data_IF_071907998199
#
_entry.id   IF_071907998199
#
_cell.length_a   1.000
_cell.length_b   1.000
_cell.length_c   1.000
_cell.angle_alpha   90.00
_cell.angle_beta   90.00
_cell.angle_gamma   90.00
#
_symmetry.space_group_name_H-M   'P 1'
#
loop_
_entity.id
_entity.type
_entity.pdbx_description
1 polymer ?
#
# COMPACT_ATOMS: atom_id res chain seq x y z
N UNK A 1 -38.10 7.11 9.77
CA UNK A 1 -37.27 7.47 7.86
C UNK A 1 -36.19 8.04 7.95
N UNK A 2 -36.12 9.41 8.70
CA UNK A 2 -35.36 10.30 8.68
C UNK A 2 -33.90 9.51 8.81
N UNK A 3 -33.27 8.92 9.92
CA UNK A 3 -32.23 8.44 10.48
C UNK A 3 -31.97 7.53 8.87
N UNK A 4 -32.48 6.64 8.65
CA UNK A 4 -32.37 5.51 7.60
C UNK A 4 -31.68 6.62 6.94
N UNK A 5 -32.36 7.35 6.16
CA UNK A 5 -31.89 8.38 4.73
C UNK A 5 -30.70 8.98 5.33
N UNK A 6 -30.00 9.18 6.32
CA UNK A 6 -29.22 9.97 6.52
C UNK A 6 -28.08 8.35 6.29
N UNK A 7 -27.94 7.93 7.25
CA UNK A 7 -27.43 6.92 7.13
C UNK A 7 -26.74 6.18 5.78
N UNK A 8 -28.05 6.01 5.19
CA UNK A 8 -27.50 5.24 3.51
C UNK A 8 -27.04 6.60 2.77
N UNK A 9 -27.30 7.97 2.95
CA UNK A 9 -26.00 8.62 2.32
C UNK A 9 -24.84 9.23 3.03
N UNK A 10 -24.66 8.91 4.12
CA UNK A 10 -23.49 8.86 4.71
C UNK A 10 -22.45 7.41 4.22
N UNK A 11 -22.90 6.39 3.94
CA UNK A 11 -22.57 5.20 3.50
C UNK A 11 -22.00 5.30 2.01
N UNK A 12 -22.78 6.31 1.05
CA UNK A 12 -22.72 6.61 -0.21
C UNK A 12 -21.38 7.29 -0.32
N UNK A 13 -21.11 8.78 0.30
CA UNK A 13 -20.34 9.28 0.78
C UNK A 13 -18.89 8.80 1.06
N UNK A 14 -19.21 8.13 1.97
CA UNK A 14 -17.39 6.93 2.58
C UNK A 14 -17.20 6.02 1.51
N UNK A 15 -18.19 5.80 0.26
CA UNK A 15 -17.57 4.63 -0.43
C UNK A 15 -17.29 5.64 -1.55
N UNK A 16 -17.77 6.57 -2.33
CA UNK A 16 -17.23 7.62 -3.07
C UNK A 16 -16.15 7.95 -2.81
N UNK A 17 -15.32 8.18 -1.67
CA UNK A 17 -13.96 8.65 -1.33
C UNK A 17 -13.27 7.59 -1.48
N UNK A 18 -13.49 6.32 -1.26
CA UNK A 18 -12.69 5.28 -1.49
C UNK A 18 -12.15 4.68 -3.00
N UNK A 19 -12.26 5.27 -3.76
CA UNK A 19 -11.65 5.07 -4.92
C UNK A 19 -10.22 4.16 -4.75
N UNK A 20 -9.06 3.63 -6.20
CA UNK A 20 -8.27 2.73 -6.05
C UNK A 20 -7.13 3.91 -5.83
N UNK A 21 -6.13 3.55 -5.55
CA UNK A 21 -4.74 4.32 -5.54
C UNK A 21 -4.09 3.61 -6.62
N UNK A 22 -3.49 4.17 -7.50
CA UNK A 22 -1.75 3.65 -8.10
C UNK A 22 -1.17 3.34 -7.26
N UNK A 23 0.09 2.38 -7.68
CA UNK A 23 1.22 1.93 -6.80
C UNK A 23 2.10 3.27 -7.76
N UNK A 24 3.14 3.35 -6.83
CA UNK A 24 4.14 4.43 -7.35
C UNK A 24 5.27 3.48 -6.57
N UNK A 25 6.17 3.20 -8.00
CA UNK A 25 7.44 2.13 -7.67
C UNK A 25 8.20 2.61 -6.77
N UNK A 26 8.99 2.36 -6.03
CA UNK A 26 9.53 2.82 -4.86
C UNK A 26 10.92 2.70 -5.27
N UNK A 27 11.57 2.12 -6.41
CA UNK A 27 12.95 2.13 -6.92
C UNK A 27 13.74 2.17 -5.61
N UNK A 28 14.48 1.57 -4.90
CA UNK A 28 15.47 1.88 -3.77
C UNK A 28 16.67 1.75 -4.33
N UNK A 29 17.18 2.13 -5.63
CA UNK A 29 18.42 2.19 -6.12
C UNK A 29 18.57 3.76 -5.88
N UNK A 30 17.30 4.83 -7.14
CA UNK A 30 17.18 5.85 -6.80
C UNK A 30 16.75 7.29 -5.49
N UNK A 31 16.60 6.01 -4.51
CA UNK A 31 16.54 6.74 -3.07
C UNK A 31 17.83 7.59 -2.58
N UNK A 32 17.30 9.14 -2.07
CA UNK A 32 18.55 9.52 -1.25
C UNK A 32 18.06 9.11 0.10
N UNK A 33 19.09 8.30 0.69
CA UNK A 33 19.15 7.78 2.20
C UNK A 33 20.04 8.86 2.91
N UNK A 34 19.48 9.43 3.73
CA UNK A 34 19.56 10.05 5.11
C UNK A 34 20.33 9.52 6.23
N UNK A 35 19.95 8.42 6.66
CA UNK A 35 20.41 7.62 7.51
C UNK A 35 21.58 6.94 6.86
N UNK A 36 22.84 6.81 8.00
CA UNK A 36 23.79 5.86 7.73
C UNK A 36 24.53 5.40 9.01
N UNK A 37 24.83 4.03 9.18
CA UNK A 37 25.33 3.45 10.38
C UNK A 37 26.32 2.28 10.05
N UNK A 38 27.50 2.31 10.35
CA UNK A 38 28.40 1.17 10.06
C UNK A 38 28.44 0.49 11.59
N UNK A 39 28.65 -0.89 11.16
CA UNK A 39 29.09 -1.97 11.93
C UNK A 39 29.55 -2.78 11.32
N UNK A 40 31.33 -3.05 11.82
CA UNK A 40 32.09 -3.76 11.94
C UNK A 40 32.50 -4.34 10.13
N UNK A 41 32.75 -2.88 9.70
CA UNK A 41 32.75 -2.80 8.38
C UNK A 41 31.73 -3.30 7.27
N UNK A 42 30.50 -3.38 7.69
CA UNK A 42 28.72 -3.11 7.12
C UNK A 42 28.46 -2.09 7.30
N UNK A 43 28.34 -1.22 6.33
CA UNK A 43 27.29 -0.20 5.90
C UNK A 43 25.88 -0.18 5.82
N UNK A 44 25.35 0.37 6.79
CA UNK A 44 23.56 0.29 6.36
C UNK A 44 22.92 1.73 6.23
N UNK A 45 22.59 1.93 5.35
CA UNK A 45 21.40 3.15 4.85
C UNK A 45 20.00 2.84 4.82
N UNK A 46 19.22 3.18 5.13
CA UNK A 46 18.03 2.99 5.19
C UNK A 46 16.81 4.33 4.67
N UNK A 47 15.01 4.19 4.34
CA UNK A 47 14.64 4.85 4.84
C UNK A 47 13.00 4.66 4.78
N UNK A 48 12.05 5.32 5.54
CA UNK A 48 10.78 5.08 6.24
C UNK A 48 10.11 5.87 5.27
N UNK A 49 8.64 5.56 5.41
CA UNK A 49 7.65 6.68 4.71
C UNK A 49 7.52 6.98 2.74
N UNK A 50 7.92 5.42 2.47
CA UNK A 50 7.88 5.27 0.98
C UNK A 50 6.90 4.75 0.23
N UNK A 51 5.53 4.88 1.11
CA UNK A 51 4.47 3.94 0.49
C UNK A 51 3.25 5.77 0.27
N UNK A 52 2.04 5.87 -0.71
CA UNK A 52 1.47 6.72 -0.42
C UNK A 52 -0.04 6.09 -0.38
N UNK A 53 -0.88 7.28 -0.10
CA UNK A 53 -2.31 7.00 -0.11
C UNK A 53 -2.57 5.71 0.24
N UNK A 54 -3.83 4.70 0.37
CA UNK A 54 -3.95 3.68 -0.14
C UNK A 54 -3.19 2.81 1.21
N UNK A 55 -2.12 2.65 0.31
CA UNK A 55 -0.45 1.73 0.77
C UNK A 55 -0.22 2.28 2.15
N UNK A 56 0.14 3.95 2.34
CA UNK A 56 0.47 4.78 3.55
C UNK A 56 -0.95 4.02 4.81
N UNK A 57 -1.69 4.17 4.24
CA UNK A 57 -2.92 4.60 5.21
C UNK A 57 -2.90 2.83 5.91
N UNK A 58 -2.79 1.73 4.66
CA UNK A 58 -2.77 0.65 5.14
C UNK A 58 -1.15 -0.07 6.02
N UNK A 59 0.04 0.85 5.86
CA UNK A 59 0.69 0.67 6.99
C UNK A 59 0.39 1.25 8.44
N UNK A 60 -0.10 2.31 8.35
CA UNK A 60 -0.59 3.09 9.68
C UNK A 60 -1.96 2.02 10.38
N UNK A 61 -2.75 1.77 9.39
CA UNK A 61 -3.92 0.76 10.12
C UNK A 61 -3.13 -0.64 10.33
N UNK A 62 -2.36 -1.19 10.27
CA UNK A 62 -1.64 -2.92 10.17
C UNK A 62 -0.53 -2.72 11.00
N UNK A 63 0.26 -2.16 11.36
CA UNK A 63 1.07 -1.25 12.37
C UNK A 63 2.13 -2.27 11.50
N UNK A 64 2.44 -1.79 10.23
CA UNK A 64 3.54 -2.63 9.14
C UNK A 64 4.07 -1.37 8.40
N UNK A 65 5.20 -1.29 8.89
CA UNK A 65 6.54 -0.13 7.98
C UNK A 65 7.11 -0.95 6.74
N UNK A 66 7.19 -0.52 5.38
CA UNK A 66 7.51 -0.79 4.50
C UNK A 66 9.29 0.14 4.64
N UNK A 67 10.57 -0.24 4.42
CA UNK A 67 11.78 -0.07 4.77
C UNK A 67 12.40 0.06 3.69
N UNK A 68 13.03 0.74 3.03
CA UNK A 68 14.03 0.93 2.00
C UNK A 68 15.22 0.43 2.47
N UNK A 69 16.15 -0.21 2.41
CA UNK A 69 17.45 -0.61 2.88
C UNK A 69 18.75 -0.61 1.70
N UNK A 70 19.76 -0.24 1.91
CA UNK A 70 20.92 -0.08 0.86
C UNK A 70 21.72 -0.70 2.28
N UNK A 71 22.30 -1.51 1.78
CA UNK A 71 23.79 -2.43 2.69
C UNK A 71 24.58 -2.89 1.65
N UNK A 72 25.87 -1.82 2.15
CA UNK A 72 27.20 -1.90 1.34
C UNK A 72 28.45 -3.02 2.32
N UNK A 73 28.28 -3.56 2.10
CA UNK A 73 29.73 -4.46 2.63
C UNK A 73 31.12 -4.19 2.37
N UNK A 74 31.76 -3.58 3.48
CA UNK A 74 33.27 -3.37 3.13
C UNK A 74 34.25 -3.58 3.89
N UNK A 75 33.47 -5.15 4.43
CA UNK A 75 34.20 -6.24 5.13
C UNK A 75 35.29 -7.26 3.86
N UNK A 76 35.86 -7.96 4.55
CA UNK A 76 36.82 -8.72 3.61
C UNK A 76 36.23 -10.18 3.55
N UNK A 77 35.08 -10.05 4.01
CA UNK A 77 34.03 -11.28 4.40
C UNK A 77 32.84 -11.32 3.27
N UNK A 78 32.00 -12.75 2.64
CA UNK A 78 30.73 -12.31 1.89
C UNK A 78 30.40 -12.83 3.45
N UNK A 79 28.76 -12.00 3.30
CA UNK A 79 28.08 -12.09 4.11
C UNK A 79 26.62 -12.40 4.10
N UNK A 80 25.98 -12.98 4.63
CA UNK A 80 24.47 -13.44 4.12
C UNK A 80 23.49 -12.69 4.64
N UNK A 81 22.48 -11.69 3.90
CA UNK A 81 21.95 -11.28 4.93
C UNK A 81 20.62 -12.03 5.16
N UNK A 82 20.11 -11.96 6.88
CA UNK A 82 19.28 -12.56 7.51
C UNK A 82 20.07 -13.69 8.31
N UNK A 83 21.13 -14.36 8.17
CA UNK A 83 22.31 -15.35 8.91
C UNK A 83 23.15 -14.19 9.44
N UNK A 84 24.35 -13.55 8.76
CA UNK A 84 25.05 -13.17 8.89
C UNK A 84 25.18 -11.85 9.37
N UNK A 85 24.15 -11.02 9.34
CA UNK A 85 23.95 -9.90 8.86
C UNK A 85 22.34 -9.61 9.28
N UNK A 86 22.10 -8.60 10.73
CA UNK A 86 20.33 -8.74 11.10
C UNK A 86 19.80 -7.35 11.47
N UNK A 87 19.19 -6.58 10.95
CA UNK A 87 18.84 -5.56 11.36
C UNK A 87 18.04 -5.53 12.85
N UNK A 88 18.43 -4.66 13.52
CA UNK A 88 18.48 -4.30 14.72
C UNK A 88 17.93 -2.84 15.48
N UNK A 89 17.09 -2.76 16.45
CA UNK A 89 16.68 -1.37 16.57
C UNK A 89 17.96 -0.68 17.32
N UNK A 90 18.32 0.51 17.44
CA UNK A 90 19.12 1.44 18.70
C UNK A 90 19.45 0.60 19.61
N UNK A 91 18.18 0.52 20.31
CA UNK A 91 18.22 -0.29 21.94
C UNK A 91 19.08 -1.46 21.66
N UNK A 92 19.50 -2.50 20.57
CA UNK A 92 19.91 -3.89 20.55
C UNK A 92 18.95 -5.00 19.98
N UNK A 93 17.36 -4.82 20.47
CA UNK A 93 16.48 -5.60 19.88
C UNK A 93 16.33 -5.62 19.00
N UNK A 94 16.53 -7.18 18.43
CA UNK A 94 16.06 -7.43 17.03
C UNK A 94 15.00 -6.97 16.28
N UNK A 95 15.18 -6.53 14.88
CA UNK A 95 13.73 -6.34 14.21
C UNK A 95 12.66 -6.98 13.61
N UNK A 96 11.89 -7.60 14.19
CA UNK A 96 10.83 -8.53 13.57
C UNK A 96 10.52 -8.11 12.18
N UNK A 97 11.37 -8.64 11.35
CA UNK A 97 11.20 -8.76 10.24
C UNK A 97 10.46 -9.48 9.42
N UNK A 98 9.60 -8.87 8.31
CA UNK A 98 7.56 -10.10 8.09
C UNK A 98 8.46 -10.53 6.48
N UNK A 99 7.94 -11.43 6.36
CA UNK A 99 8.24 -12.01 5.10
C UNK A 99 7.21 -11.44 4.16
N UNK A 100 7.94 -11.31 2.81
CA UNK A 100 7.42 -10.36 1.92
C UNK A 100 6.07 -10.42 1.49
N UNK A 101 5.78 -11.92 1.85
CA UNK A 101 3.89 -12.94 1.20
C UNK A 101 3.15 -12.03 2.87
N UNK A 102 3.27 -12.33 3.42
CA UNK A 102 3.15 -11.43 4.73
C UNK A 102 2.76 -9.67 4.97
N UNK A 103 3.94 -9.10 4.23
CA UNK A 103 3.92 -7.82 4.05
C UNK A 103 3.26 -7.50 2.74
N UNK A 104 2.70 -7.84 1.44
CA UNK A 104 2.17 -7.54 0.65
C UNK A 104 0.42 -7.81 1.09
N UNK A 105 0.26 -9.14 1.66
CA UNK A 105 -1.23 -9.46 2.21
C UNK A 105 -1.62 -8.08 2.93
N UNK A 106 -0.56 -7.59 3.92
CA UNK A 106 -1.36 -6.84 4.47
C UNK A 106 -1.47 -5.20 4.10
N UNK A 107 -0.67 -4.93 3.15
CA UNK A 107 -0.33 -3.45 3.10
C UNK A 107 -1.34 -3.55 1.55
N UNK A 108 -1.19 -4.57 0.70
CA UNK A 108 -2.54 -4.46 -0.84
C UNK A 108 -3.37 -3.62 -0.55
N UNK A 109 -4.15 -3.05 -1.42
CA UNK A 109 -5.54 -2.82 -1.44
C UNK A 109 -6.30 -4.04 -1.73
N UNK A 110 -7.36 -3.66 -1.05
CA UNK A 110 -8.51 -4.63 -1.08
C UNK A 110 -9.57 -4.58 -2.47
N UNK A 111 -9.39 -4.88 -3.65
CA UNK A 111 -9.93 -5.16 -4.47
C UNK A 111 -11.60 -5.19 -4.81
N UNK A 112 -11.74 -6.38 -4.15
CA UNK A 112 -13.43 -6.93 -3.86
C UNK A 112 -13.72 -6.04 -3.31
N UNK A 113 -13.46 -4.95 -2.70
CA UNK A 113 -14.68 -3.47 -2.17
C UNK A 113 -15.38 -2.76 -2.89
N UNK A 114 -14.66 -2.77 -4.58
CA UNK A 114 -14.94 -2.35 -5.01
C UNK A 114 -16.25 -2.69 -6.04
N UNK A 115 -16.29 -4.03 -5.94
CA UNK A 115 -17.66 -4.37 -6.13
C UNK A 115 -18.98 -3.94 -5.64
N UNK A 116 -18.49 -3.22 -4.71
CA UNK A 116 -19.78 -2.27 -4.02
C UNK A 116 -20.53 -1.45 -4.57
N UNK A 117 -19.66 -0.54 -6.12
CA UNK A 117 -19.99 0.19 -6.63
C UNK A 117 -21.22 -0.39 -7.33
N UNK A 118 -21.39 -2.01 -7.56
CA UNK A 118 -22.00 -2.22 -8.12
C UNK A 118 -23.83 -2.18 -7.78
N UNK A 119 -23.58 -1.77 -6.59
CA UNK A 119 -24.95 -1.54 -5.75
C UNK A 119 -25.57 0.05 -6.13
N UNK A 120 -24.54 0.61 -7.22
CA UNK A 120 -25.24 1.87 -8.10
C UNK A 120 -25.62 1.76 -9.27
N UNK A 121 -25.88 -0.10 -9.66
CA UNK A 121 -26.74 -0.07 -10.94
C UNK A 121 -28.49 0.12 -11.09
N UNK A 122 -29.25 -0.14 -10.29
CA UNK A 122 -30.19 0.26 -9.68
C UNK A 122 -30.64 1.70 -9.90
N UNK A 123 -29.73 3.13 -10.17
CA UNK A 123 -29.53 4.14 -10.01
C UNK A 123 -30.80 4.46 -11.94
N UNK A 124 -31.38 5.28 -11.37
CA UNK A 124 -32.42 6.18 -12.61
C UNK A 124 -32.53 7.29 -12.07
N UNK A 125 -32.02 8.41 -13.00
CA UNK A 125 -32.43 9.86 -13.29
C UNK A 125 -33.85 10.01 -13.94
N UNK A 126 -34.79 10.70 -13.40
CA UNK A 126 -36.06 11.06 -13.71
C UNK A 126 -36.12 12.50 -13.62
N UNK A 127 -36.70 13.32 -14.52
CA UNK A 127 -37.32 13.99 -14.76
C UNK A 127 -38.48 14.36 -14.35
N UNK A 128 -39.29 15.22 -14.12
CA UNK A 128 -40.60 15.95 -13.46
C UNK A 128 -41.40 16.81 -14.30
N UNK A 129 -42.53 17.04 -14.72
CA UNK A 129 -42.87 18.43 -15.54
C UNK A 129 -44.18 18.57 -14.69
N UNK A 130 -44.17 19.69 -13.96
CA UNK A 130 -45.93 20.26 -13.00
C UNK A 130 -46.69 20.14 -14.74
N UNK A 131 -47.91 19.44 -14.49
CA UNK A 131 -48.86 20.08 -14.97
C UNK A 131 -49.93 21.36 -14.92
N UNK A 132 -50.63 21.30 -16.04
CA UNK A 132 -51.35 22.60 -15.63
C UNK A 132 -52.36 22.59 -14.25
N UNK A 133 -52.21 21.69 -13.54
CA UNK A 133 -53.56 21.64 -12.55
C UNK A 133 -52.55 21.54 -11.73
N UNK A 134 -50.87 21.48 -11.34
CA UNK A 134 -50.06 21.61 -9.94
C UNK A 134 -49.49 20.35 -9.86
N UNK A 135 -50.06 19.06 -10.48
CA UNK A 135 -49.82 18.01 -10.41
C UNK A 135 -48.22 17.19 -11.29
N UNK A 136 -47.04 16.84 -10.45
CA UNK A 136 -45.89 16.53 -10.81
C UNK A 136 -46.00 14.97 -11.93
N UNK A 137 -45.63 14.73 -12.75
CA UNK A 137 -45.66 14.22 -13.41
C UNK A 137 -44.06 13.45 -14.25
N UNK A 138 -43.86 12.30 -14.09
CA UNK A 138 -42.81 11.85 -14.01
C UNK A 138 -42.58 11.80 -15.93
N UNK A 139 -42.15 12.90 -16.90
CA UNK A 139 -41.76 12.89 -18.44
C UNK A 139 -40.83 11.63 -18.49
N UNK A 140 -39.42 11.44 -18.21
CA UNK A 140 -38.82 10.05 -18.75
C UNK A 140 -37.78 9.60 -17.08
N UNK A 141 -37.22 8.75 -17.68
CA UNK A 141 -36.60 8.07 -16.79
C UNK A 141 -35.19 7.81 -17.78
N UNK A 142 -34.08 8.17 -17.20
CA UNK A 142 -32.51 7.61 -17.67
C UNK A 142 -31.75 6.38 -16.82
N UNK A 143 -31.66 5.39 -17.18
CA UNK A 143 -31.04 4.09 -15.99
C UNK A 143 -29.42 4.61 -16.23
N UNK A 144 -29.06 5.90 -15.43
CA UNK A 144 -27.64 6.24 -15.25
C UNK A 144 -26.75 4.85 -15.06
N UNK A 145 -27.70 4.07 -13.74
CA UNK A 145 -26.81 2.90 -12.82
C UNK A 145 -26.13 2.38 -13.66
N UNK A 146 -26.63 1.45 -15.01
CA UNK A 146 -26.03 0.68 -15.54
C UNK A 146 -24.69 0.65 -16.19
N UNK A 147 -24.26 2.06 -16.32
CA UNK A 147 -22.71 2.56 -16.96
C UNK A 147 -22.25 2.71 -15.16
N UNK A 148 -22.60 3.74 -14.82
CA UNK A 148 -22.23 4.27 -13.46
C UNK A 148 -21.84 2.93 -12.48
N UNK A 149 -22.78 1.94 -11.62
CA UNK A 149 -21.62 0.92 -11.09
C UNK A 149 -20.62 -0.03 -11.80
N UNK A 150 -21.14 -0.38 -12.93
CA UNK A 150 -20.38 -1.38 -13.51
C UNK A 150 -19.14 -0.54 -13.95
N UNK A 151 -18.90 0.33 -14.47
CA UNK A 151 -17.94 1.27 -14.89
C UNK A 151 -17.45 1.57 -13.76
N UNK A 152 -17.49 1.83 -12.52
CA UNK A 152 -16.96 2.60 -11.55
C UNK A 152 -16.08 1.35 -10.60
N UNK A 153 -17.50 0.30 -10.74
CA UNK A 153 -16.08 -1.15 -10.09
C UNK A 153 -15.51 -1.76 -10.76
N UNK A 154 -15.68 -1.92 -12.21
CA UNK A 154 -14.46 -2.45 -13.19
C UNK A 154 -13.36 -1.97 -13.31
N UNK A 155 -13.70 -0.24 -13.19
CA UNK A 155 -12.08 0.56 -13.31
C UNK A 155 -11.33 0.37 -12.24
N UNK A 156 -11.72 0.37 -11.04
CA UNK A 156 -11.46 0.65 -9.58
C UNK A 156 -10.38 -0.95 -9.01
N UNK A 157 -11.16 -2.20 -9.62
CA UNK A 157 -10.55 -3.51 -9.50
C UNK A 157 -9.64 -3.16 -10.24
N UNK A 158 -9.75 -3.20 -11.41
CA UNK A 158 -8.50 -3.24 -12.35
C UNK A 158 -7.25 -2.14 -12.03
N UNK A 159 -7.87 -0.89 -11.79
CA UNK A 159 -6.71 -0.04 -11.08
C UNK A 159 -5.89 -0.76 -9.73
N UNK A 160 -6.60 -0.99 -9.25
CA UNK A 160 -5.89 -1.60 -7.58
C UNK A 160 -5.23 -2.53 -8.14
N UNK A 161 -6.24 -3.98 -8.87
CA UNK A 161 -5.34 -4.99 -9.32
C UNK A 161 -4.15 -4.64 -9.68
N UNK A 162 -3.54 -3.94 -10.51
CA UNK A 162 -1.98 -3.56 -11.27
C UNK A 162 -1.28 -3.04 -10.74
N UNK A 163 -2.08 -1.70 -9.44
CA UNK A 163 -1.14 -1.73 -8.46
C UNK A 163 -0.81 -2.60 -7.50
N UNK A 164 -1.37 -3.71 -7.13
CA UNK A 164 -0.92 -4.36 -6.07
C UNK A 164 0.27 -5.64 -7.03
N UNK A 165 -0.25 -5.84 -8.14
CA UNK A 165 0.59 -6.80 -8.71
C UNK A 165 2.45 -5.94 -8.84
N UNK A 166 2.07 -4.95 -8.93
CA UNK A 166 3.48 -4.10 -9.13
C UNK A 166 4.06 -3.82 -8.29
N UNK A 167 3.31 -3.72 -6.68
CA UNK A 167 3.77 -3.94 -5.68
C UNK A 167 4.62 -4.95 -5.43
N UNK A 168 3.61 -5.88 -5.20
CA UNK A 168 3.78 -7.52 -5.07
C UNK A 168 5.29 -7.35 -6.13
N UNK A 169 5.79 -7.53 -7.21
CA UNK A 169 6.57 -7.63 -8.04
C UNK A 169 8.03 -6.85 -7.19
N UNK A 170 7.55 -5.46 -6.77
CA UNK A 170 8.83 -5.14 -6.27
C UNK A 170 9.54 -5.21 -5.27
N UNK A 171 8.51 -5.90 -3.86
CA UNK A 171 8.87 -6.89 -2.68
C UNK A 171 9.53 -7.72 -3.42
N UNK A 172 9.34 -8.65 -4.19
CA UNK A 172 10.20 -9.92 -4.53
C UNK A 172 11.19 -9.61 -5.23
N UNK A 173 11.26 -8.40 -5.67
CA UNK A 173 12.44 -7.95 -6.55
C UNK A 173 13.81 -7.51 -5.66
N UNK A 174 13.17 -7.02 -4.61
CA UNK A 174 13.90 -6.92 -3.37
C UNK A 174 14.17 -7.18 -2.45
N UNK A 175 13.88 -8.62 -2.07
CA UNK A 175 13.67 -9.35 -1.29
C UNK A 175 15.49 -9.44 -0.76
N UNK A 176 15.74 -8.90 0.26
CA UNK A 176 17.36 -9.37 0.89
C UNK A 176 17.45 -10.40 1.45
N UNK A 177 16.51 -11.46 1.74
CA UNK A 177 16.58 -12.32 2.83
C UNK A 177 17.48 -13.63 2.47
N UNK A 178 18.34 -14.08 2.68
CA UNK A 178 18.99 -15.22 1.83
C UNK A 178 19.97 -14.80 1.27
N UNK A 179 19.92 -13.58 0.55
CA UNK A 179 21.19 -12.93 -0.43
C UNK A 179 22.51 -12.57 0.14
N UNK A 180 23.83 -13.29 -0.46
CA UNK A 180 24.76 -13.12 -0.74
C UNK A 180 25.04 -11.23 -0.91
N UNK A 181 25.85 -11.09 -0.20
CA UNK A 181 27.22 -9.66 -0.07
C UNK A 181 28.18 -9.48 0.01
N UNK A 182 28.67 -9.78 -1.22
CA UNK A 182 30.74 -9.70 -1.31
C UNK A 182 31.11 -8.99 -0.79
N UNK A 183 32.18 -9.06 -0.27
CA UNK A 183 33.36 -7.93 -0.31
C UNK A 183 33.07 -6.18 -1.50
N UNK A 184 32.98 -5.37 -1.05
CA UNK A 184 32.58 -4.46 -1.68
C UNK A 184 31.30 -3.46 -2.72
N UNK A 185 30.55 -5.15 -2.25
CA UNK A 185 29.11 -5.48 -3.01
C UNK A 185 28.74 -4.28 -1.92
N UNK A 186 27.24 -3.69 -3.24
CA UNK A 186 26.13 -2.55 -2.30
C UNK A 186 24.82 -3.43 -3.12
N UNK A 187 23.83 -3.98 -1.66
CA UNK A 187 22.68 -4.48 -2.04
C UNK A 187 21.33 -3.79 -1.72
N UNK A 188 20.35 -3.34 -2.14
CA UNK A 188 19.07 -2.44 -1.77
C UNK A 188 18.06 -3.59 -1.47
N UNK A 189 17.30 -3.10 -0.54
CA UNK A 189 15.89 -3.91 0.15
C UNK A 189 14.79 -3.44 -0.01
N UNK A 190 14.21 -3.88 -0.14
CA UNK A 190 12.31 -3.74 0.35
C UNK A 190 12.54 -4.93 1.80
N UNK A 191 11.95 -3.86 3.12
CA UNK A 191 11.92 -4.84 4.30
C UNK A 191 10.58 -4.26 4.85
N UNK A 192 9.43 -5.04 4.67
CA UNK A 192 8.71 -5.00 5.87
C UNK A 192 8.69 -5.16 7.44
N UNK A 193 8.50 -4.51 8.21
CA UNK A 193 8.48 -4.56 9.90
C UNK A 193 7.25 -4.21 10.54
N UNK A 194 7.48 -5.07 11.21
CA UNK A 194 6.16 -4.75 12.56
C UNK A 194 6.19 -3.74 13.35
N UNK A 195 5.79 -2.57 13.50
CA UNK A 195 5.95 -1.31 14.28
C UNK A 195 5.19 -0.28 14.03
N UNK A 196 4.35 0.11 15.62
CA UNK A 196 3.40 1.58 15.01
C UNK A 196 4.31 2.88 15.21
N UNK A 197 5.57 2.93 15.09
CA UNK A 197 6.41 3.96 14.86
C UNK A 197 7.59 3.95 14.47
N UNK A 198 8.26 4.67 13.17
CA UNK A 198 9.63 4.90 13.02
C UNK A 198 10.93 4.90 14.08
N UNK A 199 11.74 4.02 13.93
CA UNK A 199 12.40 3.75 15.07
C UNK A 199 13.69 3.25 14.55
N UNK A 200 15.17 4.17 14.58
CA UNK A 200 16.56 3.96 14.18
C UNK A 200 16.75 2.35 13.75
N UNK A 201 17.18 2.14 12.57
CA UNK A 201 17.61 0.64 12.23
C UNK A 201 19.33 0.73 12.09
N UNK A 202 19.95 -0.15 12.71
CA UNK A 202 21.16 -0.51 12.84
C UNK A 202 21.23 -1.96 12.08
N UNK A 203 22.82 -2.32 12.32
CA UNK A 203 22.90 -3.56 11.54
C UNK A 203 23.90 -4.10 13.44
N UNK A 204 23.44 -5.72 13.26
CA UNK A 204 23.81 -6.44 14.04
C UNK A 204 24.87 -7.70 13.28
N UNK A 205 26.06 -7.43 12.95
CA UNK A 205 26.78 -8.33 12.09
C UNK A 205 27.50 -9.30 13.04
N UNK A 206 27.32 -11.28 13.11
CA UNK A 206 27.73 -11.96 13.65
C UNK A 206 28.90 -12.66 13.57
#
# INVERSE_FOLDING_TARGET
MKFLKITLLLLVVISLTSCASGYKTIQPKTINFLSNTVEKGVKLEYKYDLLYKKYEKNEVKKGVKLVAIKVTNESDKSLMFGRDVKLVYANGTEVPVMENDRVFKKLKQSPASYLLFLLLTPLNLYTTETNPYGVQETNWSFPVGVVLGPGLAAGNLLAASSANSNFKSELMIYDLNGMLINPGETKYGLIGIKTDSPEALRLKVE
#
